data_IF_902645899185
#
_entry.id   IF_902645899185
#
_cell.length_a   1.000
_cell.length_b   1.000
_cell.length_c   1.000
_cell.angle_alpha   90.00
_cell.angle_beta   90.00
_cell.angle_gamma   90.00
#
_symmetry.space_group_name_H-M   'P 1'
#
loop_
_entity.id
_entity.type
_entity.pdbx_description
1 polymer ?
#
# COMPACT_ATOMS: atom_id res chain seq x y z
N UNK A 1 5.57 1.84 6.77
CA UNK A 1 4.94 0.43 5.88
C UNK A 1 4.55 0.59 4.99
N UNK A 2 5.00 -0.82 4.09
CA UNK A 2 5.47 -0.50 2.48
C UNK A 2 4.27 -0.79 1.78
N UNK A 3 4.09 -0.02 0.47
CA UNK A 3 3.09 -0.64 -0.59
C UNK A 3 3.27 -0.87 -2.30
N UNK A 4 2.99 -1.64 -2.17
CA UNK A 4 3.60 -2.48 -3.77
C UNK A 4 1.98 -2.16 -5.00
N UNK A 5 2.54 -2.09 -5.95
CA UNK A 5 1.92 -2.19 -7.00
C UNK A 5 0.85 -3.27 -7.43
N UNK A 6 -0.33 -3.34 -7.62
CA UNK A 6 -1.55 -4.34 -8.10
C UNK A 6 -0.60 -5.14 -9.42
N UNK A 7 0.20 -4.43 -9.81
CA UNK A 7 0.97 -4.76 -11.33
C UNK A 7 2.00 -5.41 -11.25
N UNK A 8 2.54 -4.96 -10.02
CA UNK A 8 4.29 -5.78 -9.38
C UNK A 8 5.62 -4.96 -10.15
N UNK A 9 5.17 -4.27 -10.88
CA UNK A 9 6.45 -3.69 -11.73
C UNK A 9 6.63 -2.31 -11.37
N UNK A 10 6.16 -1.51 -10.71
CA UNK A 10 6.28 0.07 -10.06
C UNK A 10 7.07 -0.18 -8.41
N UNK A 11 7.79 0.91 -8.28
CA UNK A 11 8.92 0.97 -7.06
C UNK A 11 7.75 0.62 -5.98
N UNK A 12 9.07 -0.42 -4.94
CA UNK A 12 7.91 -0.20 -3.57
C UNK A 12 8.05 0.95 -3.08
N UNK A 13 6.86 1.74 -2.12
CA UNK A 13 6.91 3.34 -1.73
C UNK A 13 6.23 2.72 -0.17
N UNK A 14 6.82 4.04 0.43
CA UNK A 14 6.57 4.23 1.96
C UNK A 14 5.01 5.30 1.70
N UNK A 15 3.89 5.14 2.58
CA UNK A 15 2.94 5.73 2.37
C UNK A 15 2.70 7.36 2.08
N UNK A 16 3.50 7.91 2.74
CA UNK A 16 3.93 9.37 2.12
C UNK A 16 3.59 9.83 0.53
N UNK A 17 4.68 8.90 0.00
CA UNK A 17 5.24 8.90 -1.17
C UNK A 17 3.82 8.04 -2.15
N UNK A 18 3.42 6.93 -1.72
CA UNK A 18 1.89 6.74 -1.90
C UNK A 18 0.87 7.81 -2.07
N UNK A 19 0.56 8.49 -1.57
CA UNK A 19 -0.14 9.48 -1.31
C UNK A 19 0.08 10.78 -2.43
N UNK A 20 1.00 11.07 -2.30
CA UNK A 20 1.42 11.97 -3.43
C UNK A 20 1.56 11.97 -4.63
N UNK A 21 1.70 10.06 -4.61
CA UNK A 21 1.45 9.86 -6.61
C UNK A 21 0.02 9.74 -6.82
N UNK A 22 -0.18 9.03 -6.23
CA UNK A 22 -1.70 8.51 -6.58
C UNK A 22 -2.16 7.28 -7.36
N UNK A 23 -1.31 7.60 -8.88
CA UNK A 23 -1.51 5.64 -9.28
C UNK A 23 0.08 5.82 -9.23
N UNK A 24 -0.05 4.57 -9.39
CA UNK A 24 1.79 3.63 -9.80
C UNK A 24 2.02 3.93 -11.25
N UNK A 25 3.33 3.88 -11.25
CA UNK A 25 3.87 3.82 -12.35
C UNK A 25 3.63 3.09 -13.94
N UNK A 26 2.88 1.89 -13.36
CA UNK A 26 2.86 0.86 -14.23
C UNK A 26 0.85 0.98 -14.46
N UNK A 27 0.49 1.99 -14.11
CA UNK A 27 -0.89 1.88 -14.15
C UNK A 27 -1.55 1.14 -13.47
N UNK A 28 -0.72 0.40 -12.46
CA UNK A 28 -1.68 -0.36 -11.19
C UNK A 28 -1.93 0.78 -10.00
N UNK A 29 -2.46 0.23 -9.18
CA UNK A 29 -2.69 0.95 -7.35
C UNK A 29 -1.80 0.50 -6.38
N UNK A 30 -1.50 1.46 -6.00
CA UNK A 30 -0.92 1.07 -4.19
C UNK A 30 -1.51 0.40 -3.64
N UNK A 31 -1.20 -0.52 -2.82
CA UNK A 31 -1.75 -1.29 -2.16
C UNK A 31 -0.93 -1.47 -1.06
N UNK A 32 -1.37 -1.82 0.68
CA UNK A 32 0.02 -2.37 1.41
C UNK A 32 0.41 -3.93 1.11
N UNK A 33 1.46 -3.71 1.09
CA UNK A 33 2.71 -5.11 1.37
C UNK A 33 1.70 -5.73 2.39
N UNK A 34 1.25 -5.97 3.52
CA UNK A 34 0.54 -6.43 4.25
C UNK A 34 -0.48 -6.13 4.73
N UNK A 35 -1.69 -6.27 5.23
CA UNK A 35 -2.76 -6.04 6.15
C UNK A 35 -2.26 -5.93 7.41
N UNK A 36 -2.65 -4.76 7.85
CA UNK A 36 -2.48 -5.19 9.40
C UNK A 36 -3.74 -5.64 9.84
N UNK A 37 -2.96 -6.40 11.29
CA UNK A 37 -4.26 -7.45 11.73
C UNK A 37 -4.85 -6.89 12.70
N UNK A 38 -6.08 -6.35 13.02
CA UNK A 38 -7.06 -6.12 13.86
C UNK A 38 -6.85 -7.04 15.37
N UNK A 39 -6.81 -6.67 16.55
CA UNK A 39 -6.77 -7.69 17.85
C UNK A 39 -8.37 -8.01 18.10
N UNK A 40 -8.99 -8.70 18.48
CA UNK A 40 -10.07 -8.52 19.72
C UNK A 40 -10.40 -7.48 20.27
N UNK A 41 -9.49 -7.27 20.96
CA UNK A 41 -9.38 -6.04 22.34
C UNK A 41 -9.68 -4.71 21.31
N UNK A 42 -9.36 -4.82 20.51
CA UNK A 42 -9.31 -3.19 19.21
C UNK A 42 -10.48 -3.27 18.55
N UNK A 43 -11.32 -4.16 18.63
CA UNK A 43 -12.63 -4.31 17.78
C UNK A 43 -14.02 -4.54 18.69
N UNK A 44 -13.78 -4.43 20.45
CA UNK A 44 -14.48 -5.06 21.09
C UNK A 44 -15.65 -3.58 22.18
#
# INVERSE_FOLDING_TARGET
MKYISTRGTAPVLDFEDTLLAGLATDGGLYVPESWPRLSRETLA
#
